data_IF_588177879138
#
_entry.id   IF_588177879138
#
_cell.length_a   1.000
_cell.length_b   1.000
_cell.length_c   1.000
_cell.angle_alpha   90.00
_cell.angle_beta   90.00
_cell.angle_gamma   90.00
#
_symmetry.space_group_name_H-M   'P 1'
#
loop_
_entity.id
_entity.type
_entity.pdbx_description
1 polymer ?
#
# COMPACT_ATOMS: atom_id res chain seq x y z
N UNK A 1 -40.06 27.69 21.49
CA UNK A 1 -38.61 28.22 21.51
C UNK A 1 -37.21 27.06 21.85
N UNK A 2 -37.17 27.43 19.80
CA UNK A 2 -35.98 26.43 19.38
C UNK A 2 -34.92 26.75 20.25
N UNK A 3 -34.07 25.72 20.75
CA UNK A 3 -32.66 26.18 21.55
C UNK A 3 -31.84 25.87 20.43
N UNK A 4 -31.08 26.66 20.06
CA UNK A 4 -30.28 26.86 18.98
C UNK A 4 -29.05 25.95 19.54
N UNK A 5 -28.61 24.77 19.21
CA UNK A 5 -27.54 24.02 19.18
C UNK A 5 -26.79 25.23 18.68
N UNK A 6 -25.83 25.45 20.04
CA UNK A 6 -24.47 25.99 19.90
C UNK A 6 -23.37 25.31 19.01
N UNK A 7 -23.37 26.48 17.82
CA UNK A 7 -22.69 26.03 17.13
C UNK A 7 -21.09 26.27 17.70
N UNK A 8 -20.29 24.88 18.84
CA UNK A 8 -19.34 25.44 19.25
C UNK A 8 -18.21 26.35 18.19
N UNK A 9 -17.49 27.14 18.58
CA UNK A 9 -16.89 28.00 17.33
C UNK A 9 -15.33 27.31 17.36
N UNK A 10 -15.37 26.68 16.26
CA UNK A 10 -14.05 25.80 16.25
C UNK A 10 -12.92 26.70 16.24
N UNK A 11 -11.88 26.54 16.93
CA UNK A 11 -10.49 27.41 17.34
C UNK A 11 -10.28 27.64 15.55
N UNK A 12 -10.23 28.67 15.32
CA UNK A 12 -9.18 28.83 14.41
C UNK A 12 -8.01 28.31 13.73
N UNK A 13 -6.95 27.78 15.07
CA UNK A 13 -6.52 26.95 14.44
C UNK A 13 -6.84 25.45 14.21
N UNK A 14 -8.16 25.35 14.69
CA UNK A 14 -8.12 23.67 14.28
C UNK A 14 -8.47 23.65 12.92
N UNK A 15 -9.29 24.75 12.36
CA UNK A 15 -10.09 25.11 11.02
C UNK A 15 -8.71 25.06 9.89
N UNK A 16 -7.65 26.01 10.42
CA UNK A 16 -6.38 25.89 9.57
C UNK A 16 -5.97 24.32 9.51
N UNK A 17 -5.80 23.93 10.74
CA UNK A 17 -5.67 22.47 10.21
C UNK A 17 -5.96 21.45 9.69
N UNK A 18 -7.36 21.52 9.71
CA UNK A 18 -8.14 20.73 9.05
C UNK A 18 -8.04 21.57 7.20
N UNK A 19 -7.58 22.03 7.39
CA UNK A 19 -7.32 22.97 5.54
C UNK A 19 -6.42 22.17 5.39
N UNK A 20 -5.27 22.68 5.92
CA UNK A 20 -3.76 22.76 5.62
C UNK A 20 -3.87 20.91 5.04
N UNK A 21 -4.11 19.65 5.97
CA UNK A 21 -4.55 18.39 5.83
C UNK A 21 -5.29 18.25 4.79
N UNK A 22 -6.29 18.58 4.40
CA UNK A 22 -7.14 18.38 3.04
C UNK A 22 -6.20 18.88 1.80
N UNK A 23 -5.23 20.47 2.30
CA UNK A 23 -4.59 20.67 0.74
C UNK A 23 -3.35 19.42 0.74
N UNK A 24 -2.91 19.03 1.43
CA UNK A 24 -2.16 17.96 1.42
C UNK A 24 -2.40 16.95 1.17
N UNK A 25 -3.72 16.54 1.10
CA UNK A 25 -4.23 15.05 0.67
C UNK A 25 -4.35 15.81 -1.10
N UNK A 26 -5.23 16.17 -1.34
CA UNK A 26 -4.93 16.57 -2.83
C UNK A 26 -4.16 16.96 -3.26
N UNK A 27 -3.12 17.14 -3.09
CA UNK A 27 -1.86 17.65 -3.72
C UNK A 27 -1.29 16.81 -3.71
N UNK A 28 -1.09 16.01 -3.08
CA UNK A 28 -0.43 14.17 -2.83
C UNK A 28 -0.78 13.28 -3.81
N UNK A 29 -2.45 13.66 -4.12
CA UNK A 29 -3.39 12.78 -4.99
C UNK A 29 -2.63 13.29 -6.63
N UNK A 30 -2.90 14.49 -6.42
CA UNK A 30 -2.59 14.73 -8.25
C UNK A 30 -1.37 14.64 -8.28
N UNK A 31 0.15 14.65 -7.36
CA UNK A 31 0.96 14.22 -7.73
C UNK A 31 1.08 12.68 -7.97
N UNK A 32 0.64 12.25 -7.03
CA UNK A 32 0.93 10.85 -6.96
C UNK A 32 0.25 10.21 -8.89
N UNK A 33 -1.10 10.99 -9.55
CA UNK A 33 -1.28 10.23 -10.48
C UNK A 33 -0.65 10.46 -11.79
N UNK A 34 0.40 11.72 -11.31
CA UNK A 34 1.21 12.27 -12.33
C UNK A 34 2.51 11.50 -12.67
N UNK A 35 2.44 10.69 -11.45
CA UNK A 35 3.75 9.57 -11.68
C UNK A 35 3.47 8.51 -12.46
N UNK A 36 1.76 8.13 -12.79
CA UNK A 36 1.54 6.80 -13.08
C UNK A 36 2.09 7.44 -14.74
N UNK A 37 1.49 8.68 -15.32
CA UNK A 37 1.04 8.95 -16.30
C UNK A 37 2.47 9.18 -16.90
N UNK A 38 3.44 9.59 -16.28
CA UNK A 38 4.90 9.59 -16.74
C UNK A 38 5.32 7.90 -17.32
N UNK A 39 6.07 8.34 -18.65
CA UNK A 39 6.62 7.19 -19.50
C UNK A 39 8.10 6.44 -18.13
N UNK A 40 7.44 5.24 -18.30
CA UNK A 40 8.84 4.13 -17.58
C UNK A 40 10.01 4.25 -17.94
N UNK A 41 10.11 4.88 -19.33
CA UNK A 41 11.52 4.78 -20.07
C UNK A 41 11.61 6.00 -20.27
N UNK A 42 12.92 7.26 -20.60
CA UNK A 42 12.94 8.20 -21.04
C UNK A 42 13.92 9.17 -19.98
N UNK A 43 14.30 10.23 -20.65
CA UNK A 43 14.98 11.67 -20.20
C UNK A 43 14.86 11.62 -17.90
N UNK A 44 15.87 11.96 -17.22
CA UNK A 44 15.51 12.14 -16.31
C UNK A 44 14.86 13.03 -15.65
N UNK A 45 13.51 13.44 -15.69
CA UNK A 45 12.53 14.36 -15.47
C UNK A 45 11.73 13.33 -14.46
N UNK A 46 11.85 12.37 -14.23
CA UNK A 46 11.00 11.15 -13.49
C UNK A 46 11.03 11.51 -12.09
N UNK A 47 12.40 11.57 -11.68
CA UNK A 47 13.61 11.56 -10.31
C UNK A 47 13.10 12.83 -9.59
N UNK A 48 12.92 14.01 -10.11
CA UNK A 48 12.66 15.14 -10.05
C UNK A 48 11.55 15.37 -9.20
N UNK A 49 10.32 14.84 -10.22
CA UNK A 49 8.60 14.93 -10.06
C UNK A 49 8.57 13.61 -8.66
N UNK A 50 9.25 12.35 -8.95
CA UNK A 50 9.01 11.30 -7.72
C UNK A 50 9.71 12.29 -6.45
N UNK A 51 10.70 12.65 -6.19
CA UNK A 51 11.51 13.35 -5.08
C UNK A 51 10.20 14.27 -4.74
N UNK A 52 9.58 15.10 -5.16
CA UNK A 52 8.49 16.05 -5.00
C UNK A 52 7.38 15.73 -4.19
N UNK A 53 6.92 14.21 -5.49
CA UNK A 53 5.30 13.34 -4.59
C UNK A 53 6.09 12.76 -3.25
N UNK A 54 7.54 12.04 -3.15
CA UNK A 54 8.03 11.60 -2.22
C UNK A 54 7.47 12.76 -0.95
N UNK A 55 8.19 13.85 -0.61
CA UNK A 55 7.93 14.83 -0.27
C UNK A 55 6.60 14.90 0.35
N UNK A 56 5.71 15.55 -0.45
CA UNK A 56 4.51 16.26 -0.13
C UNK A 56 3.50 14.73 0.45
N UNK A 57 4.02 13.24 0.59
CA UNK A 57 3.32 12.46 1.28
C UNK A 57 4.36 12.39 2.61
N UNK A 58 5.88 12.23 2.47
CA UNK A 58 6.58 12.68 4.03
C UNK A 58 5.85 13.33 4.80
N UNK A 59 5.46 14.67 4.56
CA UNK A 59 4.83 15.91 5.07
C UNK A 59 3.60 15.16 5.63
N UNK A 60 2.42 14.61 4.61
CA UNK A 60 1.23 14.05 5.20
C UNK A 60 1.32 13.49 5.82
N UNK A 61 2.36 12.51 5.97
CA UNK A 61 2.62 11.29 6.75
C UNK A 61 2.75 11.99 7.99
N UNK A 62 3.87 12.54 8.49
CA UNK A 62 4.44 14.03 9.46
C UNK A 62 3.25 14.89 10.20
N UNK A 63 2.20 15.32 9.24
CA UNK A 63 1.22 16.32 9.33
C UNK A 63 0.08 15.15 9.88
N UNK A 64 0.01 14.14 9.79
CA UNK A 64 -1.26 13.31 10.86
C UNK A 64 -1.02 13.17 11.75
N UNK A 65 0.32 12.63 11.75
CA UNK A 65 0.90 12.13 13.47
C UNK A 65 1.14 13.42 14.49
N UNK A 66 1.31 14.48 13.34
CA UNK A 66 1.40 15.60 14.76
C UNK A 66 0.22 15.96 15.31
N UNK A 67 -0.82 16.43 14.21
CA UNK A 67 -2.22 17.32 14.63
C UNK A 67 -3.43 15.90 14.77
N UNK A 68 -2.99 14.79 15.27
CA UNK A 68 -3.79 13.37 15.24
C UNK A 68 -4.90 13.57 15.73
N UNK A 69 -4.94 14.56 16.73
CA UNK A 69 -6.23 14.54 17.98
C UNK A 69 -7.38 15.78 17.51
N UNK A 70 -6.55 16.80 16.66
CA UNK A 70 -7.59 17.77 15.64
C UNK A 70 -8.43 16.94 15.05
N UNK A 71 -7.52 16.19 13.78
CA UNK A 71 -7.73 15.62 12.58
C UNK A 71 -8.97 14.17 12.98
N UNK A 72 -8.73 13.53 14.29
CA UNK A 72 -9.96 12.62 14.69
C UNK A 72 -11.16 13.57 14.93
N UNK A 73 -11.59 14.69 16.10
CA UNK A 73 -12.15 15.09 16.11
C UNK A 73 -13.09 16.14 15.55
N UNK A 74 -12.32 17.13 14.61
CA UNK A 74 -12.82 17.92 13.46
C UNK A 74 -13.12 17.35 12.33
N UNK A 75 -12.03 16.57 11.91
CA UNK A 75 -11.72 15.78 10.52
C UNK A 75 -12.39 14.91 10.53
N UNK A 76 -12.94 14.28 11.27
CA UNK A 76 -13.11 12.67 11.69
C UNK A 76 -11.98 11.87 10.87
N UNK A 77 -10.91 11.69 10.59
CA UNK A 77 -9.31 10.91 10.45
C UNK A 77 -10.40 9.31 10.12
N UNK A 78 -10.32 8.94 10.09
CA UNK A 78 -10.56 7.33 10.12
C UNK A 78 -9.31 6.81 9.60
N UNK A 79 -9.38 5.28 10.66
CA UNK A 79 -8.21 4.16 10.69
C UNK A 79 -7.59 3.88 8.94
N UNK A 80 -8.86 3.81 8.24
CA UNK A 80 -8.30 3.13 7.18
C UNK A 80 -7.75 4.21 6.23
N UNK A 81 -8.20 5.96 5.98
CA UNK A 81 -8.07 6.72 5.74
C UNK A 81 -5.82 6.71 5.90
N UNK A 82 -6.04 6.68 6.79
CA UNK A 82 -3.84 6.59 7.20
C UNK A 82 -3.35 5.49 6.76
N UNK A 83 -4.11 4.03 6.60
CA UNK A 83 -3.78 3.24 6.37
C UNK A 83 -3.99 3.25 4.04
N UNK A 84 -4.54 4.09 3.81
CA UNK A 84 -4.54 4.61 2.07
C UNK A 84 -3.15 5.35 2.04
N UNK A 85 -2.67 6.42 2.81
CA UNK A 85 -1.56 7.27 2.68
C UNK A 85 -0.43 5.86 2.95
N UNK A 86 -0.41 5.24 3.97
CA UNK A 86 0.55 4.40 4.03
C UNK A 86 0.70 3.51 2.95
N UNK A 87 -0.32 2.88 2.21
CA UNK A 87 0.03 1.72 0.87
C UNK A 87 0.28 2.68 0.41
N UNK A 88 -0.02 4.15 -0.22
CA UNK A 88 0.65 4.64 -1.24
C UNK A 88 2.09 5.51 -1.07
N UNK A 89 2.11 5.12 0.17
CA UNK A 89 4.01 5.78 0.36
C UNK A 89 4.20 4.54 -0.07
N UNK A 90 4.03 3.13 0.64
CA UNK A 90 4.69 1.45 0.00
C UNK A 90 4.52 1.51 -1.85
N UNK A 91 3.77 1.93 -2.26
CA UNK A 91 3.39 1.96 -3.43
C UNK A 91 4.69 2.91 -4.51
N UNK A 92 4.70 3.79 -3.55
CA UNK A 92 6.09 5.06 -4.20
C UNK A 92 7.28 4.33 -3.90
N UNK A 93 7.60 3.63 -2.93
CA UNK A 93 8.71 2.70 -2.73
C UNK A 93 8.85 1.49 -4.00
N UNK A 94 8.01 0.75 -3.88
CA UNK A 94 8.16 -0.33 -4.98
C UNK A 94 8.48 0.41 -6.40
N UNK A 95 7.65 1.88 -6.45
CA UNK A 95 7.32 2.29 -8.03
C UNK A 95 9.29 2.58 -8.06
N UNK A 96 9.71 2.86 -6.85
CA UNK A 96 11.27 3.56 -7.57
C UNK A 96 12.31 2.23 -7.66
N UNK A 97 11.94 1.17 -6.57
CA UNK A 97 12.48 -0.06 -7.10
C UNK A 97 12.24 -0.60 -8.44
N UNK A 98 11.17 -0.61 -9.07
CA UNK A 98 11.20 -0.90 -10.58
C UNK A 98 12.06 -0.19 -11.35
N UNK A 99 12.26 0.94 -11.24
CA UNK A 99 13.05 1.62 -11.90
C UNK A 99 14.80 1.74 -11.60
N UNK A 100 14.76 1.37 -10.71
CA UNK A 100 15.92 1.52 -10.01
C UNK A 100 16.63 -0.07 -9.95
N UNK A 101 15.87 -1.01 -9.48
CA UNK A 101 16.09 -2.46 -9.24
C UNK A 101 16.83 -2.13 -7.67
N UNK A 102 16.65 -1.09 -7.25
CA UNK A 102 17.68 -0.58 -5.50
C UNK A 102 16.48 -1.62 -4.60
N UNK A 103 17.07 -2.83 -4.23
CA UNK A 103 16.07 -3.63 -3.49
C UNK A 103 15.71 -3.15 -1.87
N UNK A 104 16.34 -2.23 -1.40
CA UNK A 104 16.20 -1.61 -0.13
C UNK A 104 15.11 -0.81 -0.60
N UNK A 105 14.87 0.07 -1.52
CA UNK A 105 13.17 0.24 -1.35
C UNK A 105 12.18 -0.66 -1.59
N UNK A 106 12.57 -1.70 -2.24
CA UNK A 106 11.32 -2.84 -2.04
C UNK A 106 11.32 -3.60 -0.61
N UNK A 107 12.28 -3.53 0.26
CA UNK A 107 11.95 -3.55 1.70
C UNK A 107 11.53 -2.26 2.37
N UNK A 108 11.70 -1.47 2.32
CA UNK A 108 10.74 -0.03 2.28
C UNK A 108 9.16 -0.41 2.32
N UNK A 109 9.09 -0.47 1.05
CA UNK A 109 7.66 -1.13 0.92
C UNK A 109 7.02 -2.04 1.61
N UNK A 110 7.99 -3.05 1.88
CA UNK A 110 7.37 -4.33 3.08
C UNK A 110 7.04 -3.84 4.20
N UNK A 111 7.87 -3.30 4.65
CA UNK A 111 7.57 -2.13 6.02
C UNK A 111 6.14 -1.77 6.16
N UNK A 112 6.04 -0.91 4.86
CA UNK A 112 4.72 -0.10 5.41
C UNK A 112 3.50 -1.08 4.85
N UNK A 113 3.58 -1.83 4.04
CA UNK A 113 2.63 -2.85 4.18
C UNK A 113 2.34 -3.82 5.30
N UNK A 114 3.49 -4.62 5.75
CA UNK A 114 3.49 -4.87 7.23
C UNK A 114 2.72 -4.15 7.86
N UNK A 115 3.12 -2.93 8.13
CA UNK A 115 2.44 -2.25 9.03
C UNK A 115 1.37 -1.94 8.82
N UNK A 116 1.02 -1.90 8.10
CA UNK A 116 -0.68 -1.53 7.59
C UNK A 116 -1.25 -2.73 8.45
N UNK A 117 -0.95 -4.08 8.21
CA UNK A 117 -1.70 -5.26 8.08
C UNK A 117 -1.30 -5.83 10.16
N UNK A 118 -0.44 -4.95 10.53
CA UNK A 118 0.04 -5.32 12.26
C UNK A 118 -0.71 -4.14 12.87
N UNK A 119 -1.49 -3.43 12.15
CA UNK A 119 -1.95 -2.21 13.03
C UNK A 119 -3.41 -2.51 12.49
N UNK A 120 -3.90 -3.12 11.70
CA UNK A 120 -4.93 -3.26 11.03
C UNK A 120 -5.85 -1.91 10.81
N UNK A 121 -5.16 -0.87 9.92
CA UNK A 121 -5.79 0.19 9.35
C UNK A 121 -7.23 0.05 8.54
N UNK A 122 -7.08 -1.25 8.07
CA UNK A 122 -8.30 -1.56 7.21
C UNK A 122 -9.48 -2.51 7.81
N UNK A 123 -9.45 -2.65 9.39
CA UNK A 123 -10.56 -3.03 10.41
C UNK A 123 -11.88 -2.60 9.84
N UNK A 124 -12.05 -1.34 9.77
CA UNK A 124 -13.19 -0.78 9.98
C UNK A 124 -13.74 -0.70 8.45
N UNK A 125 -13.04 -1.29 7.45
CA UNK A 125 -13.25 -0.80 6.11
C UNK A 125 -14.77 -1.47 5.60
N UNK A 126 -15.01 -2.82 6.11
CA UNK A 126 -15.72 -3.42 5.89
C UNK A 126 -17.12 -2.97 6.62
N UNK A 127 -17.24 -2.39 7.80
CA UNK A 127 -18.33 -1.64 8.59
C UNK A 127 -18.60 -0.68 7.98
N UNK A 128 -18.48 0.22 6.95
CA UNK A 128 -18.38 1.37 6.34
C UNK A 128 -19.17 1.20 5.36
N UNK A 129 -19.89 -0.03 4.44
CA UNK A 129 -20.75 -0.64 3.46
C UNK A 129 -20.37 0.26 2.39
N UNK A 130 -19.06 0.34 1.95
CA UNK A 130 -18.84 1.27 0.30
C UNK A 130 -17.91 0.37 -0.15
N UNK A 131 -18.32 -0.37 -1.24
CA UNK A 131 -17.36 -1.07 -2.42
C UNK A 131 -16.37 -0.95 -2.49
N UNK A 132 -15.83 0.34 -2.94
CA UNK A 132 -14.93 1.22 -3.21
C UNK A 132 -13.44 1.14 -1.95
N UNK A 133 -14.26 0.97 -1.34
CA UNK A 133 -13.20 0.80 -0.15
C UNK A 133 -12.81 -1.07 0.34
N UNK A 134 -12.93 -1.17 0.52
CA UNK A 134 -12.99 -2.62 -0.27
C UNK A 134 -12.15 -3.12 -0.75
N UNK A 135 -12.56 -2.60 -2.26
CA UNK A 135 -11.55 -2.48 -3.36
C UNK A 135 -10.43 -2.26 -3.38
N UNK A 136 -9.84 -1.42 -2.51
CA UNK A 136 -9.04 -0.74 -1.58
C UNK A 136 -7.84 -1.50 -0.86
N UNK A 137 -8.91 -2.32 0.04
CA UNK A 137 -8.41 -2.97 0.69
C UNK A 137 -7.73 -3.88 0.34
N UNK A 138 -8.83 -4.63 -0.93
CA UNK A 138 -7.90 -5.93 -1.86
C UNK A 138 -6.20 -5.46 -2.59
N UNK A 139 -6.81 -4.00 -2.68
CA UNK A 139 -5.71 -3.80 -4.28
C UNK A 139 -4.30 -3.75 -2.91
N UNK A 140 -4.25 -3.54 -1.83
CA UNK A 140 -3.45 -3.40 -1.28
C UNK A 140 -2.69 -4.92 -0.37
N UNK A 141 -3.81 -5.87 -0.32
CA UNK A 141 -3.20 -7.48 -0.46
C UNK A 141 -2.57 -7.52 -1.47
N UNK A 142 -3.11 -7.26 -2.68
CA UNK A 142 -2.25 -7.75 -3.80
C UNK A 142 -0.71 -6.98 -4.00
N UNK A 143 -0.71 -5.58 -3.92
CA UNK A 143 0.53 -5.81 -3.72
C UNK A 143 0.99 -5.75 -2.56
N UNK A 144 0.81 -6.37 -1.56
CA UNK A 144 2.04 -6.87 -0.52
C UNK A 144 2.38 -8.10 -0.91
N UNK A 145 1.47 -9.07 -1.27
CA UNK A 145 1.84 -10.79 -1.71
C UNK A 145 3.08 -10.13 -3.37
N UNK A 146 2.61 -9.35 -3.80
CA UNK A 146 3.57 -8.89 -4.86
C UNK A 146 4.47 -8.92 -4.53
N UNK A 147 4.96 -8.00 -3.34
CA UNK A 147 6.20 -7.16 -2.68
C UNK A 147 6.94 -8.85 -1.96
N UNK A 148 6.24 -9.31 -0.91
CA UNK A 148 6.57 -10.48 -0.76
C UNK A 148 7.25 -11.53 -1.55
N UNK A 149 6.20 -11.96 -2.61
CA UNK A 149 6.55 -12.83 -4.07
C UNK A 149 8.46 -12.34 -4.56
N UNK A 150 8.54 -10.97 -4.47
CA UNK A 150 9.97 -10.34 -4.99
C UNK A 150 11.35 -10.67 -3.88
N UNK A 151 10.25 -10.49 -2.81
CA UNK A 151 11.62 -10.96 -1.87
C UNK A 151 11.83 -11.91 -0.91
N UNK A 152 11.11 -13.34 -1.36
CA UNK A 152 11.01 -14.30 -1.31
C UNK A 152 10.32 -15.15 0.16
N UNK A 153 9.44 -14.20 0.81
CA UNK A 153 8.58 -14.61 1.68
C UNK A 153 7.48 -15.31 1.44
N UNK A 154 8.02 -16.69 1.36
CA UNK A 154 7.02 -17.58 0.53
C UNK A 154 6.08 -18.17 1.88
N UNK A 155 6.49 -18.44 3.35
CA UNK A 155 5.53 -18.69 4.32
C UNK A 155 4.42 -17.12 4.57
N UNK A 156 4.72 -16.21 4.82
CA UNK A 156 4.08 -14.81 4.32
C UNK A 156 2.87 -14.89 3.24
N UNK A 157 3.42 -15.07 2.20
CA UNK A 157 2.49 -15.18 0.54
C UNK A 157 1.67 -16.43 1.08
N UNK A 158 1.73 -17.47 1.30
CA UNK A 158 0.87 -18.11 1.64
C UNK A 158 -0.61 -17.83 2.74
N UNK A 159 -0.10 -16.89 3.78
CA UNK A 159 -1.28 -16.87 4.48
C UNK A 159 -1.43 -15.37 4.04
N UNK A 160 -1.12 -14.56 3.34
CA UNK A 160 -1.95 -13.49 2.81
C UNK A 160 -3.01 -13.61 1.56
N UNK A 161 -2.49 -14.90 0.64
CA UNK A 161 -3.47 -15.30 -0.13
C UNK A 161 -5.31 -16.24 0.51
N UNK A 162 -4.36 -16.67 1.28
CA UNK A 162 -5.83 -16.96 2.41
C UNK A 162 -6.29 -16.00 2.69
N UNK A 163 -5.70 -14.87 3.55
CA UNK A 163 -6.81 -13.78 3.98
C UNK A 163 -7.59 -13.02 2.83
N UNK A 164 -6.66 -12.78 1.66
CA UNK A 164 -7.27 -12.13 0.03
C UNK A 164 -8.22 -12.91 -0.11
N UNK A 165 -8.23 -14.07 -0.06
CA UNK A 165 -9.31 -15.12 -0.70
C UNK A 165 -11.03 -14.82 0.41
N UNK A 166 -10.34 -14.92 1.44
CA UNK A 166 -11.96 -14.59 2.63
C UNK A 166 -11.66 -12.93 2.23
N UNK A 167 -11.05 -11.83 1.52
CA UNK A 167 -11.87 -10.70 1.80
C UNK A 167 -12.58 -10.26 0.36
N UNK A 168 -12.09 -11.34 -0.96
CA UNK A 168 -13.12 -11.22 -2.12
C UNK A 168 -14.38 -12.32 -1.47
N UNK A 169 -14.45 -13.38 -0.93
CA UNK A 169 -15.36 -13.87 -0.68
C UNK A 169 -16.61 -12.92 -0.43
N UNK A 170 -15.83 -12.80 0.82
CA UNK A 170 -17.24 -11.23 1.85
C UNK A 170 -17.25 -10.71 0.93
N UNK A 171 -16.56 -9.93 -0.18
CA UNK A 171 -16.72 -8.78 -0.55
C UNK A 171 -17.84 -8.98 -1.65
N UNK A 172 -17.56 -9.91 -2.71
CA UNK A 172 -18.52 -10.16 -3.37
C UNK A 172 -20.14 -11.26 -2.81
N UNK A 173 -20.04 -11.65 -1.78
CA UNK A 173 -21.38 -11.81 -0.99
C UNK A 173 -22.04 -10.82 -0.58
N UNK A 174 -21.33 -9.87 -0.21
CA UNK A 174 -21.90 -8.36 0.07
C UNK A 174 -22.89 -7.55 -1.13
N UNK A 175 -21.95 -7.57 -2.08
CA UNK A 175 -21.85 -6.31 -3.00
C UNK A 175 -22.41 -6.69 -4.18
N UNK A 176 -22.20 -8.39 -4.60
CA UNK A 176 -23.01 -8.94 -5.94
C UNK A 176 -21.99 -7.84 -7.09
N UNK A 177 -20.56 -7.87 -7.24
CA UNK A 177 -20.07 -7.59 -8.00
C UNK A 177 -19.93 -8.11 -9.49
N UNK A 178 -20.02 -7.33 -10.76
CA UNK A 178 -19.25 -7.70 -12.08
C UNK A 178 -18.20 -8.04 -11.85
N UNK A 179 -17.00 -7.56 -10.98
CA UNK A 179 -15.28 -7.45 -10.85
C UNK A 179 -15.06 -8.78 -10.04
N UNK A 180 -16.38 -9.71 -9.65
CA UNK A 180 -15.82 -11.00 -9.00
C UNK A 180 -14.60 -12.16 -10.19
N UNK A 181 -15.11 -11.85 -11.26
CA UNK A 181 -14.15 -12.83 -11.99
C UNK A 181 -12.65 -12.29 -12.32
N UNK A 182 -12.42 -11.10 -12.15
CA UNK A 182 -11.29 -10.14 -12.26
C UNK A 182 -10.60 -10.54 -10.86
N UNK A 183 -11.21 -10.58 -9.43
CA UNK A 183 -10.47 -10.59 -8.53
C UNK A 183 -10.20 -12.42 -7.83
N UNK A 184 -11.06 -13.18 -9.04
CA UNK A 184 -10.65 -15.06 -8.73
C UNK A 184 -9.24 -14.99 -9.85
N UNK A 185 -9.36 -14.32 -10.57
CA UNK A 185 -8.25 -14.52 -11.95
C UNK A 185 -6.77 -14.40 -11.29
N UNK A 186 -6.48 -13.00 -10.28
CA UNK A 186 -5.69 -12.58 -9.59
C UNK A 186 -5.16 -13.34 -8.33
N UNK A 187 -6.28 -14.29 -7.86
CA UNK A 187 -6.07 -15.28 -6.90
C UNK A 187 -4.93 -16.65 -7.69
N UNK A 188 -6.02 -16.98 -8.80
CA UNK A 188 -5.50 -18.06 -9.42
C UNK A 188 -3.84 -17.99 -10.64
N UNK A 189 -3.67 -16.85 -10.76
CA UNK A 189 -2.49 -16.38 -11.38
C UNK A 189 -1.42 -16.28 -10.21
N UNK A 190 -1.48 -15.89 -8.97
CA UNK A 190 -0.62 -15.61 -7.84
C UNK A 190 -0.52 -17.33 -7.38
N UNK A 191 -1.39 -18.40 -7.43
CA UNK A 191 -1.80 -19.52 -6.87
C UNK A 191 -0.40 -20.27 -7.68
N UNK A 192 -0.90 -20.26 -8.99
CA UNK A 192 -0.68 -20.46 -10.19
C UNK A 192 1.07 -20.42 -10.10
N UNK A 193 1.78 -19.15 -9.78
CA UNK A 193 2.95 -18.44 -9.53
C UNK A 193 3.74 -19.41 -8.38
N UNK A 194 3.05 -19.50 -7.30
CA UNK A 194 3.11 -19.88 -6.43
C UNK A 194 4.06 -21.37 -6.46
N UNK A 195 2.78 -22.14 -7.02
CA UNK A 195 3.22 -23.88 -7.78
C UNK A 195 4.49 -23.62 -8.44
N UNK A 196 4.36 -22.82 -9.71
CA UNK A 196 5.69 -22.97 -10.50
C UNK A 196 7.04 -22.22 -9.97
N UNK A 197 7.08 -21.46 -8.66
CA UNK A 197 8.10 -20.79 -8.25
C UNK A 197 9.53 -21.74 -7.73
N UNK A 198 9.17 -22.62 -7.38
CA UNK A 198 10.29 -23.93 -6.88
C UNK A 198 10.65 -24.64 -8.37
N UNK A 199 12.12 -23.89 -9.25
CA UNK A 199 12.50 -24.47 -10.18
C UNK A 199 13.03 -25.79 -9.40
N UNK A 200 12.61 -27.38 -10.13
CA UNK A 200 12.82 -28.38 -9.45
C UNK A 200 13.99 -28.83 -10.91
N UNK A 201 15.17 -28.86 -10.58
CA UNK A 201 16.02 -29.69 -11.53
C UNK A 201 16.52 -31.34 -11.46
N UNK A 202 16.86 -31.88 -11.86
CA UNK A 202 17.11 -33.22 -12.18
C UNK A 202 19.11 -32.89 -12.29
N UNK A 203 19.61 -32.87 -11.13
CA UNK A 203 21.42 -32.81 -11.55
C UNK A 203 21.60 -34.03 -12.44
N UNK A 204 22.69 -33.88 -12.48
CA UNK A 204 23.47 -35.66 -13.30
C UNK A 204 23.72 -36.68 -12.77
N UNK A 205 23.18 -36.82 -11.63
CA UNK A 205 23.38 -37.49 -10.46
C UNK A 205 21.71 -38.17 -9.92
N UNK A 206 20.76 -37.38 -10.65
CA UNK A 206 19.17 -37.91 -10.72
C UNK A 206 18.90 -37.16 -9.87
N UNK A 207 19.46 -36.37 -8.79
CA UNK A 207 19.24 -36.01 -7.55
C UNK A 207 18.34 -35.22 -7.69
N UNK A 208 17.15 -34.74 -7.22
CA UNK A 208 16.25 -32.93 -6.99
C UNK A 208 16.28 -32.31 -6.40
N UNK A 209 17.21 -31.02 -7.21
CA UNK A 209 17.98 -29.73 -6.65
C UNK A 209 16.57 -28.58 -6.71
N UNK A 210 16.40 -27.75 -5.93
CA UNK A 210 15.10 -26.97 -6.02
C UNK A 210 16.44 -25.73 -6.54
N UNK A 211 16.14 -24.90 -7.46
CA UNK A 211 16.72 -23.93 -7.49
C UNK A 211 16.28 -22.76 -7.54
N UNK A 212 16.18 -21.23 -6.95
CA UNK A 212 15.77 -20.32 -7.26
C UNK A 212 16.36 -19.35 -7.60
N UNK A 213 16.35 -18.57 -8.42
CA UNK A 213 16.27 -16.95 -8.54
C UNK A 213 16.09 -16.10 -7.92
N UNK A 214 15.79 -16.21 -7.07
CA UNK A 214 14.57 -15.23 -5.79
C UNK A 214 16.43 -14.55 -4.97
N UNK A 215 15.73 -13.55 -4.31
CA UNK A 215 16.98 -12.75 -3.54
C UNK A 215 17.08 -14.09 -2.77
N UNK A 216 18.37 -13.84 -1.99
CA UNK A 216 18.30 -14.43 -0.86
C UNK A 216 18.71 -13.19 0.33
N UNK A 217 17.92 -13.64 1.49
CA UNK A 217 18.11 -13.04 2.62
C UNK A 217 19.58 -12.72 3.34
N UNK A 218 19.55 -11.48 3.49
CA UNK A 218 21.01 -10.71 3.29
C UNK A 218 22.06 -10.35 2.41
N UNK A 219 21.34 -10.33 1.05
CA UNK A 219 22.33 -10.18 0.08
C UNK A 219 21.67 -8.93 -0.49
N UNK A 220 21.44 -8.13 0.46
CA UNK A 220 20.51 -6.25 -0.09
C UNK A 220 22.11 -5.32 0.36
N UNK A 221 22.46 -4.52 -0.06
CA UNK A 221 23.07 -3.26 0.10
C UNK A 221 21.85 -2.28 1.24
N UNK A 222 22.60 -1.92 2.67
CA UNK A 222 21.48 -0.84 3.20
C UNK A 222 21.65 0.47 2.33
N UNK A 223 20.83 1.58 2.63
CA UNK A 223 20.20 2.42 2.30
C UNK A 223 21.51 3.25 2.72
N UNK A 224 21.60 4.28 1.75
CA UNK A 224 22.11 5.90 2.10
C UNK A 224 21.42 6.70 3.06
N UNK A 225 22.23 7.03 4.03
CA UNK A 225 21.47 8.46 4.88
C UNK A 225 21.29 9.31 4.27
N UNK A 226 20.19 9.70 4.14
CA UNK A 226 19.51 11.33 3.29
C UNK A 226 17.93 10.93 3.08
N UNK A 227 17.50 9.16 2.89
CA UNK A 227 16.36 9.22 1.96
C UNK A 227 15.36 8.46 3.05
N UNK A 228 15.70 8.69 4.21
CA UNK A 228 15.07 7.69 5.28
C UNK A 228 13.55 9.09 5.67
#
# INVERSE_FOLDING_TARGET
MTGAEAEEDIPLGDRKTVTDFCYLLDKSKQLFNGLRDLPQYGHKQWQSYFGRTFDVYTKLWKFQQQHRQVLDTRYGLKRWQIGEVASKIGQLYYHYYLRTSETSYLNEAFSFYSAIRQRSYYYQVNKEDRPELVVKKLRYYARYIVVCLLLNKMDLVKVLVKELSEEIEEYTQRFNTEDQLEWNLVLQEVAAFIVADPVVVLNDNNSVVITSNRMLEGSVPPLEQGMV
#
